data_IF_459389392427
#
_entry.id   IF_459389392427
#
_cell.length_a   1.000
_cell.length_b   1.000
_cell.length_c   1.000
_cell.angle_alpha   90.00
_cell.angle_beta   90.00
_cell.angle_gamma   90.00
#
_symmetry.space_group_name_H-M   'P 1'
#
loop_
_entity.id
_entity.type
_entity.pdbx_description
1 polymer ?
#
# COMPACT_ATOMS: atom_id res chain seq x y z
N UNK A 1 23.11 -12.25 1.67
CA UNK A 1 21.85 -11.03 2.20
C UNK A 1 22.20 -10.30 1.60
N UNK A 2 21.78 -10.06 -0.22
CA UNK A 2 21.92 -8.74 -0.78
C UNK A 2 20.33 -7.83 -0.43
N UNK A 3 21.04 -7.14 0.11
CA UNK A 3 19.53 -6.02 0.50
C UNK A 3 19.70 -5.30 -1.03
N UNK A 4 19.19 -5.87 -1.86
CA UNK A 4 18.74 -5.31 -3.38
C UNK A 4 18.09 -3.98 -3.15
N UNK A 5 18.66 -2.92 -3.63
CA UNK A 5 18.81 -1.58 -3.30
C UNK A 5 16.82 -0.92 -3.57
N UNK A 6 17.12 0.40 -2.91
CA UNK A 6 15.93 1.17 -3.12
C UNK A 6 16.04 2.21 -3.25
N UNK A 7 14.71 2.69 -3.53
CA UNK A 7 14.70 4.76 -3.88
C UNK A 7 13.76 5.02 -3.00
N UNK A 8 14.02 6.15 -2.21
CA UNK A 8 13.56 7.16 -1.78
C UNK A 8 11.65 7.51 -2.38
N UNK A 9 10.66 7.23 -2.08
CA UNK A 9 9.39 7.25 -2.40
C UNK A 9 8.64 8.67 -1.83
N UNK A 10 9.40 9.44 -0.70
CA UNK A 10 9.13 10.77 -0.60
C UNK A 10 7.44 10.86 0.42
N UNK A 11 6.78 11.55 0.26
CA UNK A 11 6.44 11.91 1.14
C UNK A 11 4.87 11.56 0.97
N UNK A 12 3.80 11.37 1.70
CA UNK A 12 1.98 11.00 1.04
C UNK A 12 1.55 11.08 2.24
N UNK A 13 0.83 12.58 2.07
CA UNK A 13 -1.06 12.34 3.17
C UNK A 13 0.26 12.05 4.62
N UNK A 14 1.02 12.71 4.71
CA UNK A 14 1.68 12.23 6.21
C UNK A 14 2.58 11.39 6.17
N UNK A 15 2.52 10.35 5.69
CA UNK A 15 3.29 9.64 5.66
C UNK A 15 4.91 9.45 4.39
N UNK A 16 5.68 8.85 5.19
CA UNK A 16 7.03 8.94 4.35
C UNK A 16 6.80 7.79 3.70
N UNK A 17 7.29 7.68 2.56
CA UNK A 17 7.58 6.00 1.81
C UNK A 17 8.96 5.74 1.45
N UNK A 18 9.92 5.14 2.88
CA UNK A 18 10.83 5.00 2.49
C UNK A 18 11.92 4.47 2.32
N UNK A 19 10.87 3.25 0.65
CA UNK A 19 11.44 2.31 -0.11
C UNK A 19 10.13 2.07 -1.36
N UNK A 20 11.14 2.21 -2.54
CA UNK A 20 10.05 1.89 -3.69
C UNK A 20 11.25 0.81 -4.38
N UNK A 21 11.01 0.18 -5.00
CA UNK A 21 11.84 -1.43 -5.17
C UNK A 21 12.88 -0.43 -6.71
N UNK A 22 13.64 -0.55 -7.01
CA UNK A 22 14.68 0.27 -8.53
C UNK A 22 14.12 -0.11 -9.38
N UNK A 23 13.50 -1.21 -9.77
CA UNK A 23 12.92 -1.69 -11.10
C UNK A 23 11.66 -1.37 -11.09
N UNK A 24 11.22 -0.12 -10.20
CA UNK A 24 9.82 -0.12 -10.35
C UNK A 24 9.85 1.61 -11.26
N UNK A 25 8.75 1.77 -11.83
CA UNK A 25 8.68 2.86 -12.86
C UNK A 25 8.87 3.95 -12.42
N UNK A 26 9.88 4.80 -13.51
CA UNK A 26 9.69 6.29 -12.93
C UNK A 26 9.35 7.46 -13.01
N UNK A 27 8.07 7.36 -13.41
CA UNK A 27 6.81 8.06 -13.41
C UNK A 27 6.08 7.92 -12.37
N UNK A 28 5.57 8.79 -11.28
CA UNK A 28 5.31 8.66 -10.31
C UNK A 28 3.63 10.37 -10.35
N UNK A 29 3.05 9.45 -10.12
CA UNK A 29 1.52 10.25 -9.93
C UNK A 29 0.75 10.62 -8.79
N UNK A 30 0.19 11.65 -8.04
CA UNK A 30 -0.27 11.61 -6.89
C UNK A 30 -1.72 11.82 -7.35
N UNK A 31 -3.08 11.17 -7.05
CA UNK A 31 -4.03 11.80 -6.70
C UNK A 31 -4.74 11.49 -5.16
N UNK A 32 -6.09 11.77 -5.18
CA UNK A 32 -7.16 12.28 -4.28
C UNK A 32 -8.14 11.04 -4.56
N UNK A 33 -9.10 10.47 -4.06
CA UNK A 33 -10.54 9.82 -4.35
C UNK A 33 -11.10 9.43 -2.86
N UNK A 34 -12.41 9.58 -3.16
CA UNK A 34 -13.50 8.73 -1.96
C UNK A 34 -14.37 7.70 -2.49
N UNK A 35 -14.29 6.80 -1.99
CA UNK A 35 -15.16 5.39 -2.41
C UNK A 35 -15.89 4.76 -1.03
N UNK A 36 -17.40 5.23 -0.86
CA UNK A 36 -18.12 4.43 0.68
C UNK A 36 -17.47 5.31 1.74
N UNK A 37 -17.24 7.14 2.14
CA UNK A 37 -16.68 7.85 2.80
C UNK A 37 -15.84 7.38 2.90
N UNK A 38 -14.81 7.29 2.58
CA UNK A 38 -13.18 6.93 2.57
C UNK A 38 -12.79 7.89 1.93
N UNK A 39 -11.86 8.49 2.26
CA UNK A 39 -10.68 9.59 1.60
C UNK A 39 -9.31 8.35 1.08
N UNK A 40 -8.70 8.55 -0.27
CA UNK A 40 -7.86 7.81 -0.73
C UNK A 40 -6.61 8.95 -1.06
N UNK A 41 -5.38 9.13 -0.22
CA UNK A 41 -4.87 9.99 -0.91
C UNK A 41 -3.54 8.77 -1.66
N UNK A 42 -3.50 9.07 -3.05
CA UNK A 42 -2.76 7.59 -3.68
C UNK A 42 -1.39 8.23 -4.65
N UNK A 43 -0.83 7.67 -4.37
CA UNK A 43 0.64 7.71 -5.23
C UNK A 43 0.90 6.45 -6.04
N UNK A 44 0.71 6.30 -7.03
CA UNK A 44 1.97 5.34 -8.12
C UNK A 44 3.17 6.01 -8.74
N UNK A 45 3.73 4.43 -8.72
CA UNK A 45 4.71 4.42 -9.84
C UNK A 45 4.17 3.43 -10.92
N UNK A 46 5.02 4.19 -11.85
CA UNK A 46 4.06 3.74 -13.36
C UNK A 46 5.25 3.84 -14.37
N UNK A 47 5.11 2.89 -15.31
CA UNK A 47 6.12 2.80 -16.74
C UNK A 47 5.02 2.90 -17.94
N UNK A 48 5.96 3.33 -18.96
CA UNK A 48 5.20 3.11 -20.44
C UNK A 48 5.52 2.20 -21.10
N UNK A 49 4.08 1.34 -21.60
CA UNK A 49 4.52 0.45 -22.26
C UNK A 49 3.71 0.14 -23.20
N UNK A 50 4.02 0.13 -24.66
CA UNK A 50 3.97 -0.11 -25.83
C UNK A 50 2.03 0.54 -25.93
N UNK A 51 0.91 0.25 -25.24
CA UNK A 51 0.05 0.17 -25.12
C UNK A 51 -0.56 1.11 -24.21
N UNK A 52 0.30 1.97 -23.57
CA UNK A 52 0.01 3.01 -22.37
C UNK A 52 0.63 2.85 -21.28
N UNK A 53 0.63 2.87 -20.09
CA UNK A 53 0.69 2.59 -18.57
C UNK A 53 0.91 1.71 -17.68
N UNK A 54 1.53 0.93 -17.49
CA UNK A 54 1.79 0.09 -16.11
C UNK A 54 1.66 0.45 -14.90
N UNK A 55 0.82 -0.04 -14.31
CA UNK A 55 1.32 0.48 -12.52
C UNK A 55 2.42 -0.31 -11.99
N UNK A 56 3.48 -0.33 -11.63
CA UNK A 56 3.94 -1.18 -11.07
C UNK A 56 4.24 -0.84 -9.66
N UNK A 57 3.78 -0.45 -8.76
CA UNK A 57 3.69 0.29 -7.08
C UNK A 57 2.64 1.18 -7.17
N UNK A 58 1.70 0.82 -5.89
CA UNK A 58 0.66 1.88 -5.58
C UNK A 58 0.79 1.87 -3.63
N UNK A 59 0.91 2.71 -3.32
CA UNK A 59 0.87 3.17 -1.98
C UNK A 59 -0.69 4.12 -1.50
N UNK A 60 -1.28 3.73 -0.81
CA UNK A 60 -2.65 4.54 -0.34
C UNK A 60 -2.91 4.52 1.22
N UNK A 61 -3.17 5.98 1.24
CA UNK A 61 -3.02 6.56 2.69
C UNK A 61 -4.57 6.85 2.73
N UNK A 62 -5.11 5.69 3.74
CA UNK A 62 -6.79 5.84 4.10
C UNK A 62 -7.35 6.33 5.27
N UNK A 63 -8.17 7.13 5.03
CA UNK A 63 -9.03 7.90 6.36
C UNK A 63 -10.35 7.99 5.89
N UNK A 64 -11.31 7.55 7.10
CA UNK A 64 -12.60 6.84 7.14
C UNK A 64 -13.18 6.20 8.44
N UNK A 65 -13.61 6.99 9.03
CA UNK A 65 -14.60 6.46 10.33
C UNK A 65 -14.96 4.97 10.63
N UNK A 66 -14.94 4.41 9.19
CA UNK A 66 -15.37 2.70 9.59
C UNK A 66 -13.96 2.04 9.96
N UNK A 67 -13.04 2.41 9.49
CA UNK A 67 -11.70 1.55 9.21
C UNK A 67 -11.05 1.95 10.73
N UNK A 68 -11.51 1.13 11.80
CA UNK A 68 -12.06 0.67 12.93
C UNK A 68 -10.98 -0.60 13.82
N UNK A 69 -11.23 -1.47 13.15
CA UNK A 69 -10.35 -2.55 13.44
C UNK A 69 -9.32 -3.32 11.78
N UNK A 70 -8.19 -4.05 12.13
CA UNK A 70 -7.58 -4.66 10.64
C UNK A 70 -8.67 -5.81 10.28
N UNK A 71 -9.88 -5.80 10.62
CA UNK A 71 -11.02 -6.85 10.52
C UNK A 71 -12.07 -6.30 9.38
N UNK A 72 -12.03 -5.12 9.98
CA UNK A 72 -13.06 -3.68 9.10
C UNK A 72 -12.24 -3.08 7.91
N UNK A 73 -10.75 -3.11 7.98
CA UNK A 73 -10.19 -2.95 6.78
C UNK A 73 -10.18 -3.38 5.80
N UNK A 74 -9.87 -4.78 6.38
CA UNK A 74 -9.94 -6.17 5.31
C UNK A 74 -11.40 -6.45 4.55
N UNK A 75 -12.25 -6.42 5.29
CA UNK A 75 -13.58 -6.33 4.30
C UNK A 75 -13.99 -4.94 4.03
N UNK A 76 -13.35 -3.63 4.01
CA UNK A 76 -13.47 -2.86 2.97
C UNK A 76 -12.52 -3.09 2.01
N UNK A 77 -11.42 -3.54 2.42
CA UNK A 77 -9.92 -3.56 1.08
C UNK A 77 -10.78 -4.44 0.01
N UNK A 78 -11.42 -6.12 0.72
CA UNK A 78 -12.19 -6.70 -0.01
C UNK A 78 -13.28 -6.16 -1.08
N UNK A 79 -13.81 -5.34 -0.54
CA UNK A 79 -15.64 -4.64 -1.22
C UNK A 79 -14.50 -3.57 -2.29
N UNK A 80 -13.84 -3.24 -2.09
CA UNK A 80 -13.13 -1.74 -3.08
C UNK A 80 -12.00 -2.95 -4.03
N UNK A 81 -12.19 -4.39 -4.06
CA UNK A 81 -11.25 -4.95 -4.90
C UNK A 81 -12.04 -5.55 -5.24
N UNK A 82 -13.61 -5.57 -5.02
CA UNK A 82 -14.01 -7.25 -5.59
C UNK A 82 -14.03 -7.95 -5.13
N UNK A 83 -13.10 -8.52 -3.96
CA UNK A 83 -13.21 -10.31 -3.72
C UNK A 83 -13.68 -10.37 -2.45
N UNK A 84 -14.11 -11.59 -2.14
CA UNK A 84 -14.55 -11.83 -0.96
C UNK A 84 -13.46 -11.71 0.40
N UNK A 85 -13.81 -10.89 1.09
CA UNK A 85 -12.97 -11.17 2.44
C UNK A 85 -13.04 -12.65 3.22
N UNK A 86 -13.86 -12.85 2.82
CA UNK A 86 -13.76 -14.71 3.77
C UNK A 86 -12.71 -15.45 2.96
N UNK A 87 -12.64 -15.44 1.72
CA UNK A 87 -11.66 -16.27 1.02
C UNK A 87 -10.28 -15.79 1.11
N UNK A 88 -10.21 -14.37 0.62
CA UNK A 88 -8.85 -13.81 0.71
C UNK A 88 -7.44 -14.56 1.16
N UNK A 89 -6.87 -15.06 1.17
CA UNK A 89 -5.50 -15.77 1.65
C UNK A 89 -4.67 -14.85 1.96
N UNK A 90 -4.39 -14.32 2.95
CA UNK A 90 -4.02 -13.04 3.77
C UNK A 90 -2.98 -13.71 5.15
N UNK A 91 -2.01 -13.31 5.20
CA UNK A 91 -0.94 -13.98 6.37
C UNK A 91 -0.92 -12.64 7.56
N UNK A 92 -0.63 -13.02 8.77
CA UNK A 92 0.16 -11.49 9.30
C UNK A 92 1.51 -11.78 9.24
N UNK A 93 1.66 -10.30 9.08
CA UNK A 93 3.02 -9.43 9.06
C UNK A 93 3.21 -8.78 10.14
N UNK A 94 4.36 -8.63 10.74
CA UNK A 94 5.11 -7.40 11.71
C UNK A 94 5.48 -6.20 11.37
N UNK A 95 5.01 -5.47 11.36
CA UNK A 95 5.89 -3.85 10.99
C UNK A 95 5.80 -2.82 12.92
N UNK A 96 7.09 -2.95 12.63
CA UNK A 96 7.46 -1.68 14.03
C UNK A 96 6.35 -2.25 14.90
N UNK A 97 6.29 -3.55 15.36
CA UNK A 97 5.16 -3.93 16.43
C UNK A 97 3.69 -3.65 16.32
N UNK A 98 3.25 -3.08 15.05
CA UNK A 98 2.10 -3.36 14.42
C UNK A 98 1.54 -4.86 13.71
N UNK A 99 0.45 -4.98 13.80
CA UNK A 99 0.33 -6.17 12.79
C UNK A 99 -0.34 -5.91 11.86
N UNK A 100 -0.11 -6.03 10.40
CA UNK A 100 -0.47 -5.84 9.06
C UNK A 100 -0.80 -7.71 8.58
N UNK A 101 -1.95 -7.64 7.10
CA UNK A 101 -2.13 -8.49 6.48
C UNK A 101 -1.25 -8.13 5.38
N UNK A 102 -0.99 -9.44 4.69
CA UNK A 102 -0.21 -9.13 3.12
C UNK A 102 -0.79 -10.37 2.48
N UNK A 103 -0.73 -10.60 1.22
CA UNK A 103 -1.27 -11.61 0.36
C UNK A 103 -1.22 -11.04 -1.18
N UNK A 104 -0.87 -12.37 -1.92
CA UNK A 104 -1.57 -11.54 -3.51
C UNK A 104 -0.50 -10.22 -4.00
N UNK A 105 0.45 -9.76 -3.38
CA UNK A 105 1.36 -8.29 -3.92
C UNK A 105 0.39 -7.38 -3.54
N UNK A 106 0.06 -8.05 -2.43
CA UNK A 106 -0.87 -6.43 -1.09
C UNK A 106 -0.43 -6.67 0.13
N UNK A 107 -0.33 -5.35 0.50
CA UNK A 107 0.17 -5.58 2.13
C UNK A 107 -0.51 -4.29 2.87
N UNK A 108 -1.30 -4.17 3.88
CA UNK A 108 -2.23 -3.26 4.95
C UNK A 108 -1.87 -3.62 6.03
N UNK A 109 -2.37 -2.12 6.93
CA UNK A 109 -2.42 -2.31 8.51
C UNK A 109 -2.92 -1.00 8.56
N UNK A 110 -3.37 -1.21 9.87
CA UNK A 110 -4.20 -0.07 10.42
C UNK A 110 -3.34 0.70 11.18
N UNK A 111 -3.54 1.91 11.25
CA UNK A 111 -1.68 2.74 12.02
C UNK A 111 -3.08 3.11 13.13
N UNK A 112 -4.25 3.71 13.00
CA UNK A 112 -4.87 3.76 14.33
C UNK A 112 -6.26 3.82 13.73
N UNK A 113 -6.88 4.06 14.80
CA UNK A 113 -9.06 3.52 14.13
C UNK A 113 -8.76 5.04 13.32
N UNK A 114 -9.89 4.85 12.03
CA UNK A 114 -9.64 5.79 10.96
C UNK A 114 -8.89 6.03 10.10
N UNK A 115 -7.24 5.37 10.51
CA UNK A 115 -5.99 5.45 9.19
C UNK A 115 -5.89 4.37 8.88
N UNK A 116 -5.23 4.35 8.01
CA UNK A 116 -5.15 2.34 7.66
C UNK A 116 -4.09 3.12 6.06
N UNK A 117 -3.18 2.34 6.04
CA UNK A 117 -2.12 2.21 4.70
C UNK A 117 -2.21 0.96 4.17
N UNK A 118 -1.97 1.07 2.64
CA UNK A 118 -2.37 -0.18 1.53
C UNK A 118 -1.34 -0.09 0.27
N UNK A 119 -0.78 -0.98 0.36
CA UNK A 119 0.94 -0.83 -0.69
C UNK A 119 0.34 -2.31 -1.77
N UNK A 120 0.57 -1.92 -2.64
CA UNK A 120 -0.22 -3.24 -3.83
C UNK A 120 1.06 -3.33 -4.97
N UNK A 121 1.41 -4.50 -5.51
CA UNK A 121 2.91 -4.44 -6.58
C UNK A 121 2.35 -4.97 -7.92
N UNK A 122 2.89 -4.68 -9.11
CA UNK A 122 2.73 -5.67 -10.10
C UNK A 122 3.23 -7.21 -9.40
N UNK A 123 2.73 -8.07 -9.86
CA UNK A 123 3.56 -9.65 -9.40
C UNK A 123 3.84 -10.09 -10.74
N UNK A 124 3.69 -9.52 -12.13
CA UNK A 124 4.32 -9.85 -12.97
C UNK A 124 6.09 -9.08 -13.54
N UNK A 125 6.31 -8.42 -12.28
CA UNK A 125 6.99 -7.14 -11.69
C UNK A 125 8.43 -7.81 -10.69
N UNK A 126 7.45 -8.00 -9.55
CA UNK A 126 7.86 -8.11 -8.13
C UNK A 126 7.32 -9.16 -7.38
N UNK A 127 7.97 -9.73 -7.06
CA UNK A 127 7.46 -10.95 -5.88
C UNK A 127 6.73 -10.45 -4.66
N UNK A 128 5.47 -11.35 -3.98
CA UNK A 128 4.55 -10.73 -3.30
C UNK A 128 5.24 -10.18 -1.70
N UNK A 129 6.14 -10.49 -1.67
CA UNK A 129 7.37 -10.12 -0.09
C UNK A 129 7.83 -8.80 -0.04
N UNK A 130 8.02 -7.86 -1.58
CA UNK A 130 8.32 -6.71 -2.13
C UNK A 130 6.98 -5.73 -1.48
N UNK A 131 5.52 -6.11 -1.42
CA UNK A 131 4.62 -5.43 -0.69
C UNK A 131 5.12 -5.37 0.26
N UNK A 132 5.41 -6.49 1.13
CA UNK A 132 5.64 -6.40 2.72
C UNK A 132 6.58 -5.28 3.15
N UNK A 133 7.80 -5.84 2.11
CA UNK A 133 8.74 -4.81 2.14
C UNK A 133 8.84 -2.99 2.17
N UNK A 134 7.76 -2.42 1.24
CA UNK A 134 7.17 -1.67 1.30
C UNK A 134 6.69 -1.04 2.02
N UNK A 135 5.84 -1.72 2.76
CA UNK A 135 4.80 -1.35 3.43
C UNK A 135 5.63 -1.51 4.99
N UNK A 136 6.61 -2.09 5.21
CA UNK A 136 7.39 -1.84 6.35
C UNK A 136 8.15 -0.70 6.34
N UNK A 137 8.47 -0.20 5.12
CA UNK A 137 9.14 1.01 5.24
C UNK A 137 8.35 2.39 5.16
N UNK A 138 6.99 1.91 4.76
CA UNK A 138 6.24 3.47 5.21
C UNK A 138 5.71 3.83 6.65
N UNK A 139 6.10 5.17 6.88
CA UNK A 139 6.40 5.61 8.30
C UNK A 139 5.33 7.05 8.67
N UNK A 140 4.87 7.29 9.81
CA UNK A 140 4.19 8.69 10.20
C UNK A 140 4.91 9.29 10.25
N UNK A 141 4.54 10.64 9.52
CA UNK A 141 5.50 11.61 10.01
C UNK A 141 5.08 12.18 10.85
N UNK A 142 6.04 12.99 12.05
CA UNK A 142 5.55 13.42 13.42
C UNK A 142 4.82 15.02 13.02
N UNK A 143 3.96 14.64 13.66
CA UNK A 143 2.92 16.20 13.62
C UNK A 143 3.66 17.61 13.62
N UNK A 144 3.23 18.26 12.45
CA UNK A 144 4.26 19.78 12.88
C UNK A 144 3.92 20.52 13.72
#
# INVERSE_FOLDING_TARGET
>A
MTVVGGRDGGDLDGFHVGRVPEDAGELVSDFASEWENVSFATRVWERAVDDGYRVDLRVHVLRGERLTTLVRLREFLAEYHERDSAEWPLAEFTRGGDVGLAGGGEAFWLVRPGLAVDVLVDLDRFDAETAIEVAGSVTELPAA
#
